data_IF_201566652873
#
_entry.id   IF_201566652873
#
_cell.length_a   1.000
_cell.length_b   1.000
_cell.length_c   1.000
_cell.angle_alpha   90.00
_cell.angle_beta   90.00
_cell.angle_gamma   90.00
#
_symmetry.space_group_name_H-M   'P 1'
#
loop_
_entity.id
_entity.type
_entity.pdbx_description
1 polymer ?
#
# COMPACT_ATOMS: atom_id res chain seq x y z
N UNK A 1 -35.26 -38.87 0.53
CA UNK A 1 -33.67 -38.20 1.03
C UNK A 1 -33.95 -36.75 0.54
N UNK A 2 -35.02 -35.44 1.63
CA UNK A 2 -34.55 -34.38 1.62
C UNK A 2 -33.89 -34.37 2.82
N UNK A 3 -32.42 -34.08 2.88
CA UNK A 3 -31.63 -33.87 4.48
C UNK A 3 -32.28 -32.08 4.46
N UNK A 4 -33.12 -32.04 5.40
CA UNK A 4 -32.94 -30.56 6.25
C UNK A 4 -31.43 -30.57 7.04
N UNK A 5 -30.91 -29.36 6.59
CA UNK A 5 -29.98 -28.62 7.86
C UNK A 5 -29.99 -27.14 7.23
N UNK A 6 -30.92 -26.76 8.50
CA UNK A 6 -31.09 -25.39 8.29
C UNK A 6 -29.43 -24.43 9.40
N UNK A 7 -28.15 -24.02 7.91
CA UNK A 7 -27.24 -23.48 8.78
C UNK A 7 -27.52 -22.64 9.67
N UNK A 8 -27.79 -22.81 11.12
CA UNK A 8 -28.35 -21.75 12.29
C UNK A 8 -26.68 -21.52 12.81
N UNK A 9 -26.59 -20.56 12.81
CA UNK A 9 -25.99 -19.37 14.03
C UNK A 9 -24.42 -20.00 14.42
N UNK A 10 -23.17 -19.81 13.59
CA UNK A 10 -22.10 -19.39 14.40
C UNK A 10 -21.79 -18.01 14.28
N UNK A 11 -22.02 -17.11 15.12
CA UNK A 11 -21.55 -15.73 15.53
C UNK A 11 -19.97 -16.11 15.51
N UNK A 12 -19.67 -15.09 14.11
CA UNK A 12 -18.18 -14.60 14.11
C UNK A 12 -18.91 -13.26 13.30
N UNK A 13 -18.29 -11.91 13.74
CA UNK A 13 -17.82 -10.79 13.66
C UNK A 13 -17.85 -10.00 12.06
N UNK A 14 -18.30 -8.62 12.47
CA UNK A 14 -18.14 -7.95 11.13
C UNK A 14 -16.79 -8.00 10.81
N UNK A 15 -16.41 -8.80 9.85
CA UNK A 15 -15.25 -8.23 8.59
C UNK A 15 -16.29 -7.29 8.22
N UNK A 16 -15.42 -6.07 8.27
CA UNK A 16 -15.13 -5.09 8.06
C UNK A 16 -15.03 -5.81 6.33
N UNK A 17 -15.83 -5.59 5.48
CA UNK A 17 -15.82 -5.73 3.97
C UNK A 17 -15.09 -4.94 3.08
N UNK A 18 -13.32 -5.07 3.48
CA UNK A 18 -12.73 -3.90 2.80
C UNK A 18 -12.90 -4.23 1.13
N UNK A 19 -13.33 -3.01 0.85
CA UNK A 19 -13.63 -2.83 -0.41
C UNK A 19 -12.73 -3.56 -1.51
N UNK A 20 -12.92 -4.60 -2.09
CA UNK A 20 -12.33 -5.11 -2.97
C UNK A 20 -10.25 -4.76 -2.99
N UNK A 21 -9.74 -6.56 -3.63
CA UNK A 21 -8.61 -6.11 -3.32
C UNK A 21 -8.33 -5.80 -4.60
N UNK A 22 -9.09 -5.12 -5.35
CA UNK A 22 -8.60 -4.20 -6.62
C UNK A 22 -8.92 -3.17 -6.51
N UNK A 23 -7.62 -2.14 -7.26
CA UNK A 23 -7.83 -0.65 -6.81
C UNK A 23 -8.63 -0.18 -8.14
N UNK A 24 -9.90 -0.98 -8.97
CA UNK A 24 -10.65 -0.29 -8.89
C UNK A 24 -11.83 0.09 -8.90
N UNK A 25 -12.13 -0.14 -7.58
CA UNK A 25 -13.48 0.06 -6.82
C UNK A 25 -13.54 0.96 -5.91
N UNK A 26 -12.05 1.72 -5.32
CA UNK A 26 -11.61 2.55 -3.76
C UNK A 26 -11.29 3.32 -4.86
N UNK A 27 -11.91 4.88 -4.09
CA UNK A 27 -11.50 5.84 -4.63
C UNK A 27 -9.77 5.98 -4.97
N UNK A 28 -8.98 7.35 -6.04
CA UNK A 28 -8.07 7.59 -6.22
C UNK A 28 -7.65 8.35 -4.86
N UNK A 29 -6.44 7.56 -4.20
CA UNK A 29 -5.66 7.95 -3.34
C UNK A 29 -4.72 9.45 -3.95
N UNK A 30 -4.50 10.53 -3.27
CA UNK A 30 -4.05 11.60 -3.76
C UNK A 30 -2.72 11.58 -3.77
N UNK A 31 -1.95 11.92 -5.04
CA UNK A 31 -0.53 11.78 -5.20
C UNK A 31 0.33 12.06 -3.85
N UNK A 32 1.33 11.35 -3.50
CA UNK A 32 2.42 11.89 -2.89
C UNK A 32 3.29 12.80 -3.43
N UNK A 33 2.69 14.40 -2.86
CA UNK A 33 3.60 15.32 -3.33
C UNK A 33 5.02 15.39 -2.50
N UNK A 34 6.41 14.74 -3.08
CA UNK A 34 7.66 15.37 -2.66
C UNK A 34 7.65 16.67 -2.20
N UNK A 35 7.51 16.88 -0.98
CA UNK A 35 8.24 18.45 -0.20
C UNK A 35 9.69 18.60 -0.67
N UNK A 36 10.71 17.25 -0.77
CA UNK A 36 11.80 17.45 -0.82
C UNK A 36 12.14 17.85 -2.13
N UNK A 37 13.62 18.86 -2.09
CA UNK A 37 14.18 18.65 -3.66
C UNK A 37 14.50 17.74 -4.38
N UNK A 38 14.40 17.18 -5.39
CA UNK A 38 14.95 16.23 -6.02
C UNK A 38 16.16 16.50 -6.31
N UNK A 39 16.77 15.16 -5.32
CA UNK A 39 18.25 14.92 -5.39
C UNK A 39 18.27 14.76 -7.00
N UNK A 40 19.51 15.14 -7.62
CA UNK A 40 19.97 15.08 -8.69
C UNK A 40 20.81 13.49 -8.61
N UNK A 41 21.16 12.65 -9.67
CA UNK A 41 21.39 11.54 -10.29
C UNK A 41 23.16 11.45 -9.38
N UNK A 42 23.54 12.53 -9.90
CA UNK A 42 25.24 13.22 -9.55
C UNK A 42 25.53 13.89 -8.49
N UNK A 43 24.86 14.38 -7.64
CA UNK A 43 24.57 15.34 -6.48
C UNK A 43 25.32 14.15 -5.63
N UNK A 44 26.00 15.09 -4.70
CA UNK A 44 26.19 14.07 -3.05
C UNK A 44 25.19 13.56 -2.24
N UNK A 45 25.27 12.47 -1.83
CA UNK A 45 24.24 11.10 -1.40
C UNK A 45 23.83 12.59 -0.45
N UNK A 46 22.22 12.75 0.43
CA UNK A 46 21.99 13.24 1.41
C UNK A 46 22.57 11.87 2.72
N UNK A 47 22.81 10.83 2.63
CA UNK A 47 22.83 9.90 3.78
C UNK A 47 24.65 10.12 4.07
N UNK A 48 25.18 11.22 3.83
CA UNK A 48 27.07 11.34 4.50
C UNK A 48 27.65 10.52 3.82
N UNK A 49 27.45 9.38 2.91
CA UNK A 49 28.08 8.71 2.38
C UNK A 49 29.60 9.28 1.45
N UNK A 50 29.66 10.55 1.41
CA UNK A 50 31.00 11.01 0.75
C UNK A 50 30.45 10.56 -1.11
N UNK A 51 29.76 9.78 -1.20
CA UNK A 51 29.52 9.27 -2.48
C UNK A 51 28.41 10.17 -3.75
N UNK A 52 28.40 9.89 -4.82
CA UNK A 52 27.18 10.47 -5.40
C UNK A 52 25.94 9.71 -5.12
N UNK A 53 24.72 9.97 -5.45
CA UNK A 53 23.45 9.80 -5.15
C UNK A 53 23.19 7.91 -5.85
N UNK A 54 23.66 8.16 -7.10
CA UNK A 54 23.44 7.25 -8.17
C UNK A 54 24.51 6.06 -7.64
N UNK A 55 25.18 5.94 -6.58
CA UNK A 55 26.40 5.23 -6.28
C UNK A 55 25.75 5.21 -4.56
N UNK A 56 25.12 5.02 -4.44
CA UNK A 56 24.37 4.88 -2.79
C UNK A 56 22.69 4.80 -2.54
N UNK A 57 22.03 5.84 -2.75
CA UNK A 57 20.75 5.76 -2.47
C UNK A 57 19.62 5.47 -3.75
N UNK A 58 20.32 5.73 -4.99
CA UNK A 58 19.65 5.72 -6.33
C UNK A 58 20.20 4.96 -7.09
#
# INVERSE_FOLDING_TARGET
MNQSNPESTFSQLPEEESCCSQSSCCAPQSPIKHTEPKVGRNDPCPCDSGRKFKKCCG
#
